data_IF_901430751860
#
_entry.id   IF_901430751860
#
_cell.length_a   1.000
_cell.length_b   1.000
_cell.length_c   1.000
_cell.angle_alpha   90.00
_cell.angle_beta   90.00
_cell.angle_gamma   90.00
#
_symmetry.space_group_name_H-M   'P 1'
#
loop_
_entity.id
_entity.type
_entity.pdbx_description
1 polymer ?
#
# COMPACT_ATOMS: atom_id res chain seq x y z
N UNK A 1 -0.34 -8.24 6.90
CA UNK A 1 -0.92 -8.63 5.54
C UNK A 1 -2.60 -8.89 6.38
N UNK A 2 -3.61 -8.51 5.85
CA UNK A 2 -4.96 -8.68 6.38
C UNK A 2 -5.66 -10.05 6.39
N UNK A 3 -5.03 -10.50 4.71
CA UNK A 3 -5.52 -12.63 4.75
C UNK A 3 -4.14 -12.99 4.08
N UNK A 4 -4.28 -13.65 5.32
CA UNK A 4 -2.77 -14.60 5.55
C UNK A 4 -1.51 -13.89 6.29
N UNK A 5 -0.45 -14.83 6.15
CA UNK A 5 1.09 -14.24 6.57
C UNK A 5 1.08 -14.90 8.02
N UNK A 6 1.89 -14.23 8.52
CA UNK A 6 2.29 -14.81 9.55
C UNK A 6 1.72 -14.39 10.81
N UNK A 7 1.64 -15.06 11.75
CA UNK A 7 0.18 -14.51 12.95
C UNK A 7 1.46 -14.14 13.85
N UNK A 8 1.87 -13.96 13.79
CA UNK A 8 2.98 -13.08 14.59
C UNK A 8 2.88 -11.49 14.48
N UNK A 9 2.13 -11.00 13.23
CA UNK A 9 1.76 -9.93 12.91
C UNK A 9 0.92 -9.28 13.44
N UNK A 10 0.88 -8.19 13.99
CA UNK A 10 -0.27 -7.64 14.53
C UNK A 10 -1.29 -6.71 13.00
N UNK A 11 -2.29 -7.71 12.75
CA UNK A 11 -3.34 -6.77 11.77
C UNK A 11 -4.96 -6.78 12.02
N UNK A 12 -5.21 -5.87 11.07
CA UNK A 12 -6.92 -5.87 11.21
C UNK A 12 -7.43 -5.77 9.88
N UNK A 13 -8.90 -6.28 9.97
CA UNK A 13 -9.44 -6.28 8.66
C UNK A 13 -9.81 -5.06 7.63
N UNK A 14 -9.81 -3.69 8.68
CA UNK A 14 -9.73 -2.00 8.47
C UNK A 14 -8.35 -1.73 7.66
N UNK A 15 -6.95 -2.34 7.67
CA UNK A 15 -5.73 -2.09 7.37
C UNK A 15 -6.38 -2.18 5.60
N UNK A 16 -6.54 -2.96 5.02
CA UNK A 16 -6.68 -3.03 3.56
C UNK A 16 -7.15 -1.43 3.23
N UNK A 17 -8.39 -1.24 3.54
CA UNK A 17 -8.97 0.22 3.39
C UNK A 17 -7.85 1.19 4.23
N UNK A 18 -7.31 1.39 5.38
CA UNK A 18 -6.62 2.38 5.64
C UNK A 18 -5.22 2.33 5.22
N UNK A 19 -4.70 1.41 4.21
CA UNK A 19 -3.59 1.44 3.74
C UNK A 19 -3.94 2.20 2.32
N UNK A 20 -5.17 2.33 1.81
CA UNK A 20 -5.62 3.11 0.59
C UNK A 20 -5.83 4.71 0.81
N UNK A 21 -6.13 4.71 1.95
CA UNK A 21 -6.54 6.13 2.64
C UNK A 21 -5.63 7.14 3.22
N UNK A 22 -4.63 5.72 3.45
CA UNK A 22 -3.49 6.77 3.81
C UNK A 22 -2.13 7.49 2.72
N UNK A 23 -2.24 6.10 1.76
CA UNK A 23 -1.28 6.81 0.44
C UNK A 23 -2.28 7.91 -0.06
N UNK A 24 -3.46 8.12 -0.38
CA UNK A 24 -4.49 9.17 -0.68
C UNK A 24 -3.91 10.29 -0.09
N UNK A 25 -4.07 10.03 1.28
CA UNK A 25 -3.43 11.50 2.36
C UNK A 25 -1.67 11.95 2.49
N UNK A 26 -1.20 10.78 1.87
CA UNK A 26 0.23 11.22 1.77
C UNK A 26 0.32 12.19 -0.21
N UNK A 27 -0.39 11.67 -1.02
CA UNK A 27 -0.37 12.37 -2.00
C UNK A 27 -1.02 13.94 -1.93
N UNK A 28 -2.35 14.09 -1.34
CA UNK A 28 -2.69 15.19 -1.40
C UNK A 28 -1.91 16.16 -0.56
N UNK A 29 -1.45 15.96 0.92
CA UNK A 29 -0.36 16.68 1.33
C UNK A 29 1.15 17.30 0.04
N UNK A 30 1.71 16.03 -0.13
CA UNK A 30 2.45 16.21 -0.99
C UNK A 30 2.43 17.28 -2.54
N UNK A 31 1.11 16.92 -3.03
CA UNK A 31 0.69 18.04 -3.95
C UNK A 31 0.52 19.92 -3.39
N UNK A 32 0.36 19.36 -2.30
CA UNK A 32 -0.26 21.02 -1.56
C UNK A 32 0.98 21.49 -1.60
N UNK A 33 2.18 20.32 -1.26
CA UNK A 33 3.62 21.26 -0.52
C UNK A 33 4.66 21.28 -2.13
N UNK A 34 3.88 20.61 -3.51
CA UNK A 34 4.85 20.81 -4.41
C UNK A 34 4.34 21.54 -5.41
N UNK A 35 3.09 21.92 -5.12
CA UNK A 35 2.35 23.11 -5.60
C UNK A 35 3.13 24.05 -5.30
N UNK A 36 3.51 24.34 -4.10
CA UNK A 36 4.43 25.54 -3.36
C UNK A 36 5.61 26.19 -3.86
N UNK A 37 6.31 24.79 -4.13
CA UNK A 37 8.12 24.70 -4.39
C UNK A 37 7.54 24.32 -5.51
N UNK A 38 7.12 23.99 -6.50
CA UNK A 38 7.25 23.22 -8.27
C UNK A 38 8.10 21.96 -8.23
N UNK A 39 8.41 21.21 -6.57
CA UNK A 39 8.41 20.36 -6.94
C UNK A 39 8.03 18.99 -7.08
N UNK A 40 7.64 18.10 -7.99
CA UNK A 40 7.40 16.62 -7.19
C UNK A 40 7.56 15.52 -6.59
N UNK A 41 7.26 15.31 -5.53
CA UNK A 41 7.51 14.41 -4.65
C UNK A 41 6.89 12.81 -4.73
N UNK A 42 7.44 11.80 -4.70
CA UNK A 42 6.89 10.73 -5.03
C UNK A 42 6.36 9.88 -3.88
N UNK A 43 5.15 9.38 -4.09
CA UNK A 43 4.80 8.12 -2.82
C UNK A 43 4.79 6.91 -3.54
N UNK A 44 5.75 6.11 -3.17
CA UNK A 44 5.88 4.15 -3.68
C UNK A 44 5.89 4.08 -2.07
N UNK A 45 5.58 2.44 -2.67
CA UNK A 45 5.30 1.24 -1.41
C UNK A 45 6.30 0.02 -2.20
N UNK A 46 6.59 -0.54 -1.01
CA UNK A 46 7.47 -1.76 -1.45
C UNK A 46 6.09 -2.89 -0.88
N UNK A 47 5.95 -3.67 -1.68
CA UNK A 47 4.07 -4.51 -1.91
C UNK A 47 4.48 -6.00 -2.52
N UNK A 48 3.91 -7.37 -1.47
CA UNK A 48 4.95 -8.28 -2.44
C UNK A 48 4.02 -8.65 -3.41
N UNK A 49 5.14 -9.02 -3.89
CA UNK A 49 5.40 -9.84 -5.59
C UNK A 49 4.29 -10.94 -5.68
N UNK A 50 3.84 -11.74 -5.05
CA UNK A 50 3.02 -12.57 -5.03
C UNK A 50 2.22 -13.48 -3.72
N UNK A 51 2.03 -14.17 -3.97
CA UNK A 51 1.07 -15.56 -2.98
C UNK A 51 2.13 -16.02 -2.56
N UNK A 52 2.40 -16.30 -0.68
CA UNK A 52 3.08 -16.58 -0.26
C UNK A 52 2.44 -18.26 0.59
N UNK A 53 2.59 -19.22 0.62
CA UNK A 53 1.74 -20.37 1.11
C UNK A 53 2.92 -20.95 2.00
N UNK A 54 4.11 -20.38 2.51
CA UNK A 54 5.16 -21.13 3.78
C UNK A 54 4.71 -20.95 4.78
N UNK A 55 3.93 -20.12 5.16
CA UNK A 55 3.26 -19.38 6.74
C UNK A 55 1.71 -18.91 6.31
N UNK A 56 0.81 -19.51 5.64
CA UNK A 56 -0.21 -19.80 5.28
C UNK A 56 -0.81 -19.17 3.94
N UNK A 57 -2.21 -18.90 3.71
CA UNK A 57 -2.21 -18.61 2.25
C UNK A 57 -2.27 -17.29 2.05
N UNK A 58 -1.09 -16.69 1.94
CA UNK A 58 -1.03 -14.91 1.94
C UNK A 58 -1.38 -14.69 0.51
N UNK A 59 -2.44 -13.58 0.46
CA UNK A 59 -2.91 -12.92 -0.95
C UNK A 59 -2.58 -11.13 -1.23
N UNK A 60 -1.86 -10.83 -1.82
CA UNK A 60 -1.48 -9.68 -2.11
C UNK A 60 -3.16 -8.84 -2.51
N UNK A 61 -3.99 -9.53 -3.13
CA UNK A 61 -5.30 -8.65 -3.58
C UNK A 61 -6.21 -8.70 -2.32
N UNK A 62 -6.41 -9.93 -1.51
CA UNK A 62 -6.66 -9.87 -0.91
C UNK A 62 -6.42 -8.78 0.36
N UNK A 63 -5.05 -8.67 0.57
CA UNK A 63 -4.75 -7.69 1.51
C UNK A 63 -4.80 -6.30 1.18
N UNK A 64 -4.82 -5.82 -0.12
CA UNK A 64 -4.42 -4.51 -0.46
C UNK A 64 -6.31 -4.25 -1.73
N UNK A 65 -6.32 -2.84 -1.60
CA UNK A 65 -7.02 -2.35 -2.78
C UNK A 65 -6.16 -2.08 -3.84
N UNK A 66 -5.45 -3.02 -4.45
CA UNK A 66 -4.33 -3.18 -5.88
C UNK A 66 -4.98 -2.01 -6.98
N UNK A 67 -6.20 -1.80 -7.05
CA UNK A 67 -6.59 -0.43 -8.21
C UNK A 67 -6.45 0.22 -7.80
N UNK A 68 -6.82 1.25 -6.62
CA UNK A 68 -6.87 2.32 -5.50
C UNK A 68 -5.23 2.57 -5.84
N UNK A 69 -4.49 1.39 -4.89
CA UNK A 69 -2.87 2.14 -5.00
C UNK A 69 -1.90 2.30 -6.13
N UNK A 70 -2.45 1.47 -7.27
CA UNK A 70 -2.06 1.35 -8.59
C UNK A 70 -2.31 3.11 -8.89
N UNK A 71 -3.17 3.42 -8.81
CA UNK A 71 -3.58 5.06 -9.25
C UNK A 71 -3.03 6.10 -8.46
N UNK A 72 -2.74 5.71 -7.07
CA UNK A 72 -2.12 6.61 -6.24
C UNK A 72 -0.94 6.55 -5.82
N UNK A 73 -0.10 5.77 -6.10
CA UNK A 73 1.61 5.50 -5.94
C UNK A 73 2.00 5.88 -7.64
N UNK A 74 3.04 6.49 -7.40
CA UNK A 74 3.71 6.42 -8.48
C UNK A 74 4.24 5.33 -9.01
N UNK A 75 5.15 4.74 -7.95
CA UNK A 75 5.24 2.78 -8.81
C UNK A 75 5.67 2.22 -7.40
N UNK A 76 5.26 0.93 -7.44
CA UNK A 76 5.28 -0.32 -6.17
C UNK A 76 6.80 -0.63 -6.82
N UNK A 77 7.53 -0.80 -5.39
CA UNK A 77 8.70 -2.01 -5.33
C UNK A 77 7.92 -3.40 -5.04
N UNK A 78 8.46 -4.16 -6.07
CA UNK A 78 7.76 -5.82 -5.53
C UNK A 78 9.00 -6.64 -5.02
N UNK A 79 8.33 -7.04 -3.63
CA UNK A 79 9.15 -7.65 -3.10
C UNK A 79 8.75 -9.70 -2.89
#
# INVERSE_FOLDING_TARGET
PVYGGPTGITDRPEDRRNMTLLVQEFRRQLDALDKADGQHRLVTAALPAGRVQTDGPYDPARSYELKALGHALDFINLM
#
